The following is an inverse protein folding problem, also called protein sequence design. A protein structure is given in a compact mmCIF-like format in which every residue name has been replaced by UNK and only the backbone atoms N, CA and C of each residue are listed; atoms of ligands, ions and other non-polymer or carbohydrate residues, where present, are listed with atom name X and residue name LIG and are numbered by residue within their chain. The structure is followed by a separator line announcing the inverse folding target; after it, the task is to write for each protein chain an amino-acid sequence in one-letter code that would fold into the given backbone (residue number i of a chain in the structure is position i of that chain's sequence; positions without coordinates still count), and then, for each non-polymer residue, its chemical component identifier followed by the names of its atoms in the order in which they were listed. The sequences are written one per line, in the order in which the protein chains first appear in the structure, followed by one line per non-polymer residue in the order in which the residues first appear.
data_IF_831516082165
#
_entry.id   IF_831516082165
#
_cell.length_a   1.000
_cell.length_b   1.000
_cell.length_c   1.000
_cell.angle_alpha   90.00
_cell.angle_beta   90.00
_cell.angle_gamma   90.00
#
_symmetry.space_group_name_H-M   'P 1'
#
loop_
_entity.id
_entity.type
_entity.pdbx_description
1 polymer ?
#
# COMPACT_ATOMS: atom_id res chain seq x y z
N UNK A 1 -13.73 -16.98 -14.05
CA UNK A 1 -13.11 -16.23 -13.38
C UNK A 1 -12.85 -15.51 -14.64
N UNK A 2 -13.58 -14.39 -15.07
CA UNK A 2 -12.59 -13.65 -15.91
C UNK A 2 -11.54 -12.66 -15.69
N UNK A 3 -10.96 -12.47 -16.83
CA UNK A 3 -9.62 -11.45 -16.73
C UNK A 3 -9.84 -10.02 -16.26
N UNK A 4 -11.33 -9.52 -16.40
CA UNK A 4 -11.57 -8.77 -15.56
C UNK A 4 -11.72 -8.79 -13.75
N UNK A 5 -12.54 -10.19 -13.78
CA UNK A 5 -12.44 -10.52 -11.92
C UNK A 5 -10.89 -10.90 -11.33
N UNK A 6 -10.03 -11.36 -12.56
CA UNK A 6 -8.92 -11.35 -11.85
C UNK A 6 -8.13 -10.11 -11.49
N UNK A 7 -7.75 -9.09 -12.52
CA UNK A 7 -7.33 -7.45 -12.25
C UNK A 7 -8.55 -6.87 -11.26
N UNK A 8 -9.28 -7.10 -10.68
CA UNK A 8 -9.92 -6.21 -9.93
C UNK A 8 -9.76 -6.77 -8.46
N UNK A 9 -9.64 -8.66 -8.51
CA UNK A 9 -9.04 -8.81 -7.26
C UNK A 9 -7.46 -8.52 -6.82
N UNK A 10 -6.94 -7.99 -8.07
CA UNK A 10 -5.34 -7.96 -8.13
C UNK A 10 -5.42 -6.37 -7.14
N UNK A 11 -5.93 -5.35 -8.19
CA UNK A 11 -6.14 -4.04 -7.34
C UNK A 11 -6.82 -3.97 -6.02
N UNK A 12 -7.46 -4.74 -5.55
CA UNK A 12 -8.30 -4.61 -4.72
C UNK A 12 -7.22 -5.51 -3.22
N UNK A 13 -6.47 -6.05 -3.49
CA UNK A 13 -5.60 -6.88 -2.88
C UNK A 13 -4.10 -5.88 -2.81
N UNK A 14 -3.72 -5.39 -3.69
CA UNK A 14 -2.54 -4.50 -3.83
C UNK A 14 -2.78 -3.04 -3.05
N UNK A 15 -4.13 -2.55 -3.05
CA UNK A 15 -4.72 -1.61 -2.06
C UNK A 15 -4.85 -1.84 -0.63
N UNK A 16 -5.22 -2.78 -0.14
CA UNK A 16 -5.40 -3.26 0.63
C UNK A 16 -4.23 -3.46 1.54
N UNK A 17 -3.08 -3.66 1.14
CA UNK A 17 -2.13 -4.67 1.37
C UNK A 17 -0.90 -3.15 1.93
N UNK A 18 -1.11 -2.29 1.05
CA UNK A 18 -0.27 -0.88 0.99
C UNK A 18 -0.63 0.34 1.62
N UNK A 19 -1.95 0.11 1.42
CA UNK A 19 -2.66 1.67 2.31
C UNK A 19 -3.87 1.41 3.38
N UNK A 20 -3.76 -0.07 3.85
CA UNK A 20 -4.91 -0.39 4.82
C UNK A 20 -4.38 -1.48 5.93
N UNK A 21 -3.57 -2.30 5.44
CA UNK A 21 -3.05 -3.20 6.77
C UNK A 21 -1.74 -2.63 7.42
N UNK A 22 -1.57 -2.83 8.58
CA UNK A 22 -0.88 -2.56 9.04
C UNK A 22 1.02 -3.55 9.26
N UNK A 23 1.74 -2.73 8.88
CA UNK A 23 3.13 -3.74 9.23
C UNK A 23 3.72 -3.81 10.44
N UNK A 24 4.26 -4.56 11.36
CA UNK A 24 4.90 -4.42 12.83
C UNK A 24 6.61 -4.15 12.43
N UNK A 25 6.69 -4.21 11.12
CA UNK A 25 8.07 -4.60 10.86
C UNK A 25 8.24 -2.77 10.53
N UNK A 26 7.41 -2.07 10.60
CA UNK A 26 7.41 -1.04 10.09
C UNK A 26 6.12 0.07 10.81
N UNK A 27 6.45 -0.33 12.40
CA UNK A 27 6.03 0.42 13.35
C UNK A 27 4.33 0.31 13.60
N UNK A 28 4.10 -0.69 12.95
CA UNK A 28 2.31 -1.26 12.87
C UNK A 28 1.33 -0.14 11.86
N UNK A 29 2.25 0.27 11.22
CA UNK A 29 1.68 1.22 9.73
C UNK A 29 1.84 0.68 8.53
N UNK A 30 0.37 1.09 7.52
CA UNK A 30 0.45 0.36 5.90
C UNK A 30 1.68 1.26 5.38
N UNK A 31 2.12 0.42 4.50
CA UNK A 31 3.30 0.59 3.54
C UNK A 31 3.53 2.27 3.04
N UNK A 32 2.29 2.55 2.87
CA UNK A 32 1.80 3.82 1.84
C UNK A 32 2.38 5.22 2.64
N UNK A 33 2.10 4.82 4.13
CA UNK A 33 3.13 6.02 5.12
C UNK A 33 4.14 5.84 4.92
N UNK A 34 5.21 4.99 4.75
CA UNK A 34 6.89 5.52 4.38
C UNK A 34 7.28 6.16 3.33
N UNK A 35 5.98 5.82 1.92
CA UNK A 35 5.97 6.31 1.04
C UNK A 35 5.97 8.24 1.25
N UNK A 36 4.59 8.22 2.19
CA UNK A 36 4.35 9.99 2.56
C UNK A 36 5.68 10.58 3.58
N UNK A 37 6.01 9.75 4.07
CA UNK A 37 7.18 10.20 4.68
C UNK A 37 8.72 10.60 4.09
N UNK A 38 8.72 9.66 3.33
CA UNK A 38 9.97 9.72 2.17
C UNK A 38 9.69 11.26 1.31
N UNK A 39 8.57 11.52 0.70
CA UNK A 39 8.29 12.96 -0.06
C UNK A 39 8.09 13.68 1.34
N UNK A 40 7.59 13.55 2.08
CA UNK A 40 7.97 15.30 3.25
C UNK A 40 9.28 15.36 3.03
N UNK A 41 10.56 14.17 3.60
CA UNK A 41 11.64 14.51 3.52
C UNK A 41 12.75 14.66 2.36
N UNK A 42 12.24 15.05 1.34
CA UNK A 42 12.92 15.37 0.15
C UNK A 42 13.54 16.34 0.39
N UNK A 43 14.47 16.90 -0.76
CA UNK A 43 15.59 17.66 -0.62
C UNK A 43 14.72 18.99 -0.97
N UNK A 44 15.47 19.84 -0.30
CA UNK A 44 14.99 21.57 -0.02
C UNK A 44 14.50 22.07 -1.46
#
# INVERSE_FOLDING_TARGET
MSLDDAVRKCESWRRDYNEVRPHSAIGNNPPISLMLASAAHGPP
#
